data_IF_841670960374
#
_entry.id   IF_841670960374
#
_cell.length_a   1.000
_cell.length_b   1.000
_cell.length_c   1.000
_cell.angle_alpha   90.00
_cell.angle_beta   90.00
_cell.angle_gamma   90.00
#
_symmetry.space_group_name_H-M   'P 1'
#
loop_
_entity.id
_entity.type
_entity.pdbx_description
1 polymer ?
#
# COMPACT_ATOMS: atom_id res chain seq x y z
N UNK A 1 4.79 -6.22 11.47
CA UNK A 1 3.87 -4.44 12.37
C UNK A 1 4.31 -4.53 13.84
N UNK A 2 5.34 -4.21 13.66
CA UNK A 2 6.06 -3.91 15.11
C UNK A 2 5.41 -2.86 15.84
N UNK A 3 5.17 -1.63 15.01
CA UNK A 3 4.69 -0.59 15.56
C UNK A 3 3.40 -0.24 15.82
N UNK A 4 2.12 -1.58 15.46
CA UNK A 4 1.32 -0.98 15.26
C UNK A 4 0.49 -1.60 16.30
N UNK A 5 -0.57 -0.85 16.60
CA UNK A 5 -1.78 -1.53 18.00
C UNK A 5 -1.97 -2.92 17.21
N UNK A 6 -2.57 -3.84 18.50
CA UNK A 6 -3.18 -5.25 18.31
C UNK A 6 -4.24 -5.16 16.68
N UNK A 7 -4.97 -4.30 16.81
CA UNK A 7 -6.31 -3.74 15.50
C UNK A 7 -5.16 -4.13 14.51
N UNK A 8 -4.39 -3.58 13.69
CA UNK A 8 -4.15 -3.59 12.96
C UNK A 8 -2.97 -4.58 12.40
N UNK A 9 -2.27 -4.99 13.46
CA UNK A 9 -1.68 -6.27 13.33
C UNK A 9 -2.57 -7.43 12.76
N UNK A 10 -3.45 -7.06 13.58
CA UNK A 10 -4.51 -8.57 13.14
C UNK A 10 -5.14 -7.92 11.91
N UNK A 11 -5.61 -7.22 11.07
CA UNK A 11 -5.94 -6.73 9.54
C UNK A 11 -4.40 -7.01 9.09
N UNK A 12 -3.29 -6.39 9.16
CA UNK A 12 -2.05 -6.75 8.50
C UNK A 12 -1.80 -8.34 8.10
N UNK A 13 -2.29 -9.57 9.55
CA UNK A 13 -2.33 -10.74 9.49
C UNK A 13 -3.60 -11.33 8.87
N UNK A 14 -4.93 -10.82 8.54
CA UNK A 14 -5.56 -11.37 7.66
C UNK A 14 -5.53 -11.14 6.44
N UNK A 15 -4.98 -9.97 6.14
CA UNK A 15 -4.56 -9.69 4.78
C UNK A 15 -3.37 -10.23 4.37
N UNK A 16 -2.58 -10.54 5.10
CA UNK A 16 -1.74 -11.87 3.96
C UNK A 16 -1.55 -13.14 4.25
N UNK A 17 -2.44 -13.59 5.17
CA UNK A 17 -3.20 -14.97 5.04
C UNK A 17 -3.72 -14.97 4.14
N UNK A 18 -4.41 -13.68 3.07
CA UNK A 18 -5.14 -14.08 1.80
C UNK A 18 -4.22 -13.77 0.74
N UNK A 19 -2.70 -13.60 1.19
CA UNK A 19 -2.48 -13.41 -0.12
C UNK A 19 -1.39 -12.06 -0.57
N UNK A 20 -2.31 -10.90 0.11
CA UNK A 20 -2.51 -9.34 -0.76
C UNK A 20 -1.02 -9.31 -0.72
N UNK A 21 -0.82 -8.68 -1.81
CA UNK A 21 0.75 -8.60 -2.54
C UNK A 21 0.28 -6.24 -2.79
N UNK A 22 2.07 -5.85 -2.70
CA UNK A 22 1.32 -4.65 -3.20
C UNK A 22 1.26 -3.82 -4.50
N UNK A 23 0.87 -5.21 -5.55
CA UNK A 23 0.44 -4.61 -7.02
C UNK A 23 -0.93 -5.14 -6.86
N UNK A 24 -1.44 -6.26 -5.79
CA UNK A 24 -2.90 -5.93 -5.43
C UNK A 24 -3.45 -4.12 -5.28
N UNK A 25 -2.81 -4.06 -4.22
CA UNK A 25 -2.90 -2.68 -3.52
C UNK A 25 -3.07 -1.84 -4.92
N UNK A 26 -2.08 -1.67 -5.39
CA UNK A 26 -1.97 -0.66 -6.45
C UNK A 26 -2.96 -0.63 -7.36
N UNK A 27 -3.37 -2.03 -7.84
CA UNK A 27 -4.48 -2.63 -8.46
C UNK A 27 -5.82 -1.57 -8.22
N UNK A 28 -6.42 -1.75 -6.64
CA UNK A 28 -7.05 -1.39 -6.01
C UNK A 28 -7.48 0.09 -6.03
N UNK A 29 -5.86 1.07 -5.76
CA UNK A 29 -6.30 2.19 -5.84
C UNK A 29 -6.51 2.56 -7.75
N UNK A 30 -6.40 1.99 -8.72
CA UNK A 30 -6.71 2.37 -9.64
C UNK A 30 -8.19 2.55 -10.00
N UNK A 31 -8.56 1.24 -9.23
CA UNK A 31 -10.77 1.28 -8.95
C UNK A 31 -10.99 2.02 -8.59
N UNK A 32 -10.31 2.86 -7.25
CA UNK A 32 -11.04 4.00 -6.10
C UNK A 32 -10.32 5.20 -7.19
N UNK A 33 -9.76 5.36 -7.67
CA UNK A 33 -9.69 6.87 -8.35
C UNK A 33 -10.09 6.55 -9.92
N UNK A 34 -11.50 5.97 -10.15
CA UNK A 34 -12.03 6.06 -10.98
C UNK A 34 -13.19 6.63 -10.58
N UNK A 35 -13.88 6.85 -9.20
CA UNK A 35 -14.82 7.25 -8.55
C UNK A 35 -14.36 8.83 -7.38
N UNK A 36 -12.89 8.42 -7.19
CA UNK A 36 -12.51 9.11 -5.85
C UNK A 36 -11.00 10.07 -5.76
N UNK A 37 -11.61 11.41 -5.68
CA UNK A 37 -10.35 12.53 -6.49
C UNK A 37 -10.30 12.61 -4.53
N UNK A 38 -10.23 12.13 -3.44
CA UNK A 38 -9.67 12.43 -2.37
C UNK A 38 -8.33 12.05 -1.90
N UNK A 39 -7.34 12.72 -1.52
CA UNK A 39 -5.81 12.35 -1.52
C UNK A 39 -5.51 10.87 -0.99
N UNK A 40 -4.90 9.85 -1.74
CA UNK A 40 -4.81 8.81 -1.15
C UNK A 40 -2.83 8.68 -0.48
N UNK A 41 -2.87 8.27 0.78
CA UNK A 41 -1.47 7.57 1.10
C UNK A 41 -1.63 6.43 1.32
N UNK A 42 -0.60 5.65 0.50
CA UNK A 42 -0.11 4.11 1.09
C UNK A 42 1.06 4.26 2.30
N UNK A 43 0.52 3.93 2.79
CA UNK A 43 0.91 3.30 4.65
C UNK A 43 1.55 1.73 4.26
N UNK A 44 3.07 1.72 4.81
CA UNK A 44 3.86 0.61 4.75
C UNK A 44 4.81 0.57 5.46
N UNK A 45 5.63 -0.40 5.88
CA UNK A 45 7.20 -0.38 6.34
C UNK A 45 8.03 -0.50 5.41
N UNK A 46 9.45 -0.28 5.90
CA UNK A 46 10.32 0.07 4.94
C UNK A 46 10.71 -0.66 4.09
N UNK A 47 10.64 -2.23 4.87
CA UNK A 47 10.96 -3.80 4.38
C UNK A 47 10.39 -4.24 2.68
N UNK A 48 9.18 -4.53 3.11
CA UNK A 48 8.12 -4.24 1.77
C UNK A 48 8.51 -3.50 0.91
N UNK A 49 8.61 -2.25 0.78
CA UNK A 49 9.46 -1.04 -0.31
C UNK A 49 10.45 -1.46 -0.88
N UNK A 50 11.94 -1.45 -0.16
CA UNK A 50 12.68 -2.07 -0.43
C UNK A 50 12.72 -3.29 -1.30
N UNK A 51 12.44 -4.73 -0.84
CA UNK A 51 12.10 -5.28 -1.59
C UNK A 51 11.11 -5.20 -3.03
N UNK A 52 10.21 -4.40 -3.21
CA UNK A 52 9.51 -4.62 -4.41
C UNK A 52 10.20 -2.99 -5.54
N UNK A 53 11.24 -2.25 -4.93
CA UNK A 53 12.14 -1.46 -5.56
C UNK A 53 11.62 -0.15 -5.03
N UNK A 54 12.37 0.81 -4.37
CA UNK A 54 12.47 2.33 -4.28
C UNK A 54 11.68 2.92 -5.43
N UNK A 55 12.61 3.24 -6.75
CA UNK A 55 12.08 3.77 -7.57
C UNK A 55 11.23 2.96 -8.53
N UNK A 56 11.13 1.92 -8.57
CA UNK A 56 9.79 1.36 -8.99
C UNK A 56 8.70 1.70 -8.39
N UNK A 57 8.59 1.41 -7.05
CA UNK A 57 7.46 1.91 -6.09
C UNK A 57 6.91 3.58 -6.64
N UNK A 58 7.91 4.27 -6.72
CA UNK A 58 7.85 5.76 -6.53
C UNK A 58 6.93 5.72 -8.08
N UNK A 59 7.22 5.09 -9.55
CA UNK A 59 7.05 5.26 -10.74
C UNK A 59 4.97 4.65 -10.66
N UNK A 60 5.13 3.68 -9.90
CA UNK A 60 3.79 2.29 -10.35
C UNK A 60 3.16 3.39 -9.21
N UNK A 61 2.98 3.69 -8.24
CA UNK A 61 2.34 4.41 -7.01
C UNK A 61 1.74 6.20 -8.01
N UNK A 62 2.60 6.73 -7.77
CA UNK A 62 2.52 7.90 -9.01
C UNK A 62 1.36 7.56 -10.12
N UNK A 63 1.80 6.42 -11.05
CA UNK A 63 0.62 6.06 -11.66
C UNK A 63 -0.47 5.48 -11.57
N UNK A 64 -0.71 4.91 -10.34
CA UNK A 64 -1.82 4.49 -10.05
C UNK A 64 -2.76 5.40 -9.44
N UNK A 65 -2.41 7.08 -9.14
CA UNK A 65 -3.00 7.93 -8.23
C UNK A 65 -2.81 7.95 -6.81
N UNK A 66 -1.56 7.72 -6.38
CA UNK A 66 -1.01 7.81 -4.56
C UNK A 66 -0.63 8.86 -4.89
N UNK A 67 -0.93 9.37 -3.58
CA UNK A 67 -0.58 11.16 -3.48
C UNK A 67 0.81 11.09 -2.55
N UNK A 68 0.88 10.45 -1.97
CA UNK A 68 2.20 10.10 -0.54
C UNK A 68 1.98 8.47 -0.47
N UNK A 69 3.48 8.88 0.30
CA UNK A 69 4.24 7.13 0.81
C UNK A 69 4.21 7.65 2.60
N UNK A 70 3.67 6.68 3.21
CA UNK A 70 3.72 6.95 4.70
C UNK A 70 4.79 5.99 5.33
N UNK A 71 6.19 6.00 5.80
CA UNK A 71 7.07 4.88 6.01
C UNK A 71 6.79 4.93 7.88
#
# INVERSE_FOLDING_TARGET
PMADGPTIQASSTRALGNGVTLKDILAMVREIRETCETPIVLFSYFNPIFRFGIERLAIDAAATGIDGVLV
#
